data_IF_723118328321
#
_entry.id   IF_723118328321
#
_cell.length_a   1.000
_cell.length_b   1.000
_cell.length_c   1.000
_cell.angle_alpha   90.00
_cell.angle_beta   90.00
_cell.angle_gamma   90.00
#
_symmetry.space_group_name_H-M   'P 1'
#
loop_
_entity.id
_entity.type
_entity.pdbx_description
1 polymer ?
#
# COMPACT_ATOMS: atom_id res chain seq x y z
N UNK A 1 -6.77 -40.48 26.87
CA UNK A 1 -5.94 -40.04 27.70
C UNK A 1 -4.08 -40.48 27.52
N UNK A 2 -3.77 -39.59 27.02
CA UNK A 2 -2.48 -40.08 26.48
C UNK A 2 -1.69 -40.67 28.06
N UNK A 3 -0.85 -41.89 27.84
CA UNK A 3 0.30 -42.35 29.08
C UNK A 3 0.95 -41.48 28.99
N UNK A 4 1.02 -40.18 29.66
CA UNK A 4 2.23 -39.42 29.94
C UNK A 4 3.24 -40.07 30.54
N UNK A 5 3.01 -41.11 31.46
CA UNK A 5 4.41 -41.67 31.49
C UNK A 5 5.56 -42.53 30.39
N UNK A 6 4.38 -43.12 29.46
CA UNK A 6 5.04 -43.61 28.82
C UNK A 6 5.84 -42.85 27.61
N UNK A 7 5.05 -41.58 27.12
CA UNK A 7 5.57 -40.32 26.71
C UNK A 7 7.09 -39.97 27.03
N UNK A 8 6.83 -39.62 28.94
CA UNK A 8 8.13 -39.28 29.41
C UNK A 8 9.18 -40.32 28.88
N UNK A 9 8.88 -41.73 29.93
CA UNK A 9 10.08 -42.87 29.13
C UNK A 9 10.52 -42.27 27.81
N UNK A 10 9.46 -42.57 26.57
CA UNK A 10 10.30 -42.01 25.18
C UNK A 10 11.41 -41.43 25.19
N UNK A 11 10.67 -39.95 25.56
CA UNK A 11 11.44 -39.20 25.53
C UNK A 11 12.78 -39.16 26.55
N UNK A 12 13.12 -39.61 27.95
CA UNK A 12 13.99 -40.53 28.25
C UNK A 12 15.49 -40.73 27.77
N UNK A 13 14.48 -42.19 27.13
CA UNK A 13 14.96 -42.98 26.34
C UNK A 13 15.38 -42.61 24.74
N UNK A 14 15.28 -41.67 24.41
CA UNK A 14 15.50 -41.08 23.02
C UNK A 14 14.87 -41.46 22.01
N UNK A 15 13.63 -42.23 22.10
CA UNK A 15 13.13 -42.91 21.46
C UNK A 15 12.79 -42.37 20.22
N UNK A 16 13.60 -43.09 18.61
CA UNK A 16 13.81 -42.75 17.31
C UNK A 16 12.24 -43.45 16.32
N UNK A 17 11.68 -44.38 17.13
CA UNK A 17 10.80 -45.45 16.28
C UNK A 17 9.66 -45.04 16.42
N UNK A 18 9.33 -44.61 14.66
CA UNK A 18 7.86 -44.05 14.95
C UNK A 18 6.79 -44.40 14.86
N UNK A 19 6.67 -46.03 14.91
CA UNK A 19 5.75 -46.68 15.31
C UNK A 19 5.23 -46.60 17.40
N UNK A 20 6.71 -46.62 17.60
CA UNK A 20 6.50 -46.18 18.85
C UNK A 20 5.23 -45.16 19.48
N UNK A 21 5.78 -43.85 18.50
CA UNK A 21 5.12 -42.69 18.92
C UNK A 21 3.47 -42.72 18.19
N UNK A 22 3.64 -43.44 17.43
CA UNK A 22 1.98 -43.75 16.56
C UNK A 22 1.20 -43.90 17.43
N UNK A 23 1.79 -44.92 18.03
CA UNK A 23 0.76 -45.94 19.42
C UNK A 23 0.14 -45.01 20.59
N UNK A 24 0.87 -44.46 20.65
CA UNK A 24 0.49 -42.95 21.69
C UNK A 24 -0.04 -41.92 20.99
N UNK A 25 -0.62 -42.08 19.58
CA UNK A 25 -1.68 -41.34 19.63
C UNK A 25 -1.31 -39.93 18.77
N UNK A 26 -0.04 -39.64 18.31
CA UNK A 26 0.55 -38.81 17.50
C UNK A 26 0.05 -39.09 15.73
N UNK A 27 0.44 -38.66 15.26
CA UNK A 27 -0.02 -38.55 13.88
C UNK A 27 1.23 -38.58 13.22
N UNK A 28 1.57 -39.01 11.90
CA UNK A 28 2.87 -39.02 10.93
C UNK A 28 3.37 -38.19 11.18
N UNK A 29 3.19 -36.77 10.99
CA UNK A 29 3.86 -35.31 10.72
C UNK A 29 4.23 -34.73 12.60
N UNK A 30 3.46 -34.73 13.46
CA UNK A 30 3.69 -34.74 14.92
C UNK A 30 4.91 -35.72 15.16
N UNK A 31 5.12 -37.24 14.75
CA UNK A 31 5.90 -37.91 15.09
C UNK A 31 6.93 -37.53 14.46
N UNK A 32 7.21 -36.86 13.13
CA UNK A 32 8.61 -36.38 12.36
C UNK A 32 9.12 -35.28 13.34
N UNK A 33 7.95 -34.48 13.87
CA UNK A 33 8.37 -33.33 14.81
C UNK A 33 9.08 -33.83 16.58
N UNK A 34 8.79 -34.94 16.81
CA UNK A 34 9.12 -35.55 17.88
C UNK A 34 10.71 -35.88 17.85
N UNK A 35 10.30 -36.60 16.54
CA UNK A 35 11.82 -37.52 16.52
C UNK A 35 13.04 -36.79 15.94
N UNK A 36 12.23 -35.43 14.76
CA UNK A 36 13.72 -34.31 15.08
C UNK A 36 14.27 -33.56 15.91
N UNK A 37 13.30 -33.41 16.89
CA UNK A 37 13.99 -32.96 17.77
C UNK A 37 14.47 -33.51 19.07
N UNK A 38 14.53 -34.74 19.01
CA UNK A 38 15.27 -35.73 20.21
C UNK A 38 16.43 -35.84 19.16
N UNK A 39 16.28 -35.72 17.70
CA UNK A 39 18.04 -36.37 17.44
C UNK A 39 18.33 -34.92 17.37
N UNK A 40 18.10 -33.37 17.44
CA UNK A 40 18.51 -32.66 17.16
C UNK A 40 19.30 -32.04 18.94
N UNK A 41 18.50 -32.65 19.81
CA UNK A 41 18.52 -32.38 21.07
C UNK A 41 18.29 -31.78 22.03
N UNK A 42 17.02 -30.93 21.25
CA UNK A 42 15.95 -30.17 21.90
C UNK A 42 15.28 -30.89 23.17
N UNK A 43 14.84 -29.74 24.05
CA UNK A 43 13.49 -30.44 24.85
C UNK A 43 12.70 -30.64 24.45
N UNK A 44 12.39 -31.76 24.13
CA UNK A 44 10.55 -32.24 23.22
C UNK A 44 9.88 -32.39 24.16
N UNK A 45 9.67 -32.33 25.55
CA UNK A 45 8.83 -32.32 26.23
C UNK A 45 7.77 -31.18 26.46
N UNK A 46 8.24 -29.76 25.75
CA UNK A 46 7.17 -28.77 26.08
C UNK A 46 6.28 -28.40 24.23
N UNK A 47 7.19 -29.67 23.90
CA UNK A 47 5.69 -29.38 22.56
C UNK A 47 4.99 -31.26 22.28
N UNK A 48 5.58 -32.09 22.75
CA UNK A 48 5.06 -33.25 22.65
C UNK A 48 3.88 -33.26 23.85
N UNK A 49 3.02 -32.81 22.70
CA UNK A 49 1.37 -32.97 23.44
C UNK A 49 0.75 -32.86 22.75
N UNK A 50 -0.47 -33.72 22.67
CA UNK A 50 -1.92 -34.14 21.86
C UNK A 50 -2.23 -32.88 20.70
N UNK A 51 -2.35 -32.33 21.73
CA UNK A 51 -3.04 -30.48 21.43
C UNK A 51 -2.33 -29.71 20.67
N UNK A 52 -1.13 -30.04 20.12
CA UNK A 52 -0.15 -29.36 19.10
C UNK A 52 -0.54 -30.09 18.23
N UNK A 53 -0.84 -29.09 16.69
CA UNK A 53 -0.85 -30.05 15.52
C UNK A 53 0.74 -30.03 15.00
N UNK A 54 1.16 -30.44 14.36
CA UNK A 54 2.69 -30.67 13.78
C UNK A 54 3.01 -29.32 13.46
N UNK A 55 2.26 -28.36 12.82
CA UNK A 55 3.10 -26.96 12.41
C UNK A 55 3.24 -26.33 13.93
N UNK A 56 2.77 -26.47 14.93
CA UNK A 56 2.74 -25.40 15.76
C UNK A 56 4.00 -26.72 16.80
N UNK A 57 4.64 -27.90 16.65
CA UNK A 57 5.37 -29.04 17.11
C UNK A 57 6.68 -28.32 16.47
N UNK A 58 6.23 -28.12 15.24
CA UNK A 58 7.82 -27.04 13.90
C UNK A 58 8.21 -25.82 14.67
N UNK A 59 7.33 -24.91 14.73
CA UNK A 59 7.39 -23.51 15.20
C UNK A 59 8.38 -23.58 16.32
N UNK A 60 7.71 -24.71 17.72
CA UNK A 60 8.56 -24.61 19.01
C UNK A 60 9.72 -25.12 18.46
N UNK A 61 9.97 -26.08 17.85
CA UNK A 61 10.97 -26.99 17.73
C UNK A 61 12.54 -26.63 17.26
N UNK A 62 12.12 -25.66 15.96
CA UNK A 62 12.57 -24.61 15.51
C UNK A 62 13.03 -23.63 16.39
N UNK A 63 12.23 -22.79 17.35
CA UNK A 63 12.39 -21.97 18.84
C UNK A 63 13.55 -22.32 19.51
N UNK A 64 13.23 -23.58 19.99
CA UNK A 64 14.29 -24.60 20.59
C UNK A 64 15.65 -24.75 19.98
N UNK A 65 15.70 -25.51 19.22
CA UNK A 65 16.92 -25.27 18.27
C UNK A 65 17.89 -23.88 18.41
N UNK A 66 16.50 -22.89 17.81
CA UNK A 66 17.83 -21.82 18.01
C UNK A 66 18.24 -20.88 19.71
N UNK A 67 17.72 -21.65 20.44
CA UNK A 67 17.90 -21.40 21.82
C UNK A 67 16.78 -20.55 22.63
N UNK A 68 15.87 -20.11 21.97
CA UNK A 68 14.90 -19.03 22.45
C UNK A 68 13.85 -19.64 23.36
N UNK A 69 13.83 -19.36 24.26
CA UNK A 69 12.16 -19.39 25.10
C UNK A 69 11.03 -19.26 24.78
N UNK A 70 10.93 -20.60 24.46
CA UNK A 70 9.78 -20.76 23.71
C UNK A 70 8.69 -20.83 24.93
N UNK A 71 8.99 -21.16 26.07
CA UNK A 71 7.47 -21.53 27.24
C UNK A 71 6.71 -20.22 27.45
N UNK A 72 6.96 -18.97 27.02
CA UNK A 72 5.94 -17.76 26.69
C UNK A 72 4.48 -18.00 25.63
N UNK A 73 4.88 -18.85 24.57
CA UNK A 73 4.24 -18.90 23.37
C UNK A 73 4.07 -20.68 23.12
N UNK A 74 4.24 -21.81 23.93
CA UNK A 74 3.67 -22.98 23.57
C UNK A 74 2.61 -23.13 24.37
N UNK A 75 1.56 -22.23 23.49
CA UNK A 75 0.25 -22.74 23.97
C UNK A 75 -0.84 -23.24 22.95
N UNK A 76 -1.14 -24.02 23.36
CA UNK A 76 -2.08 -24.78 21.93
C UNK A 76 -3.27 -23.44 21.38
N UNK A 77 -3.19 -22.48 22.37
CA UNK A 77 -4.85 -21.20 20.98
C UNK A 77 -3.88 -20.89 20.05
N UNK A 78 -2.50 -20.35 20.20
CA UNK A 78 -1.70 -20.20 19.14
C UNK A 78 -2.17 -20.74 17.94
N UNK A 79 -2.57 -19.96 16.83
CA UNK A 79 -1.68 -20.96 15.49
C UNK A 79 -0.46 -20.89 14.91
N UNK A 80 0.02 -21.54 14.09
CA UNK A 80 1.43 -21.78 13.79
C UNK A 80 1.96 -20.23 13.07
N UNK A 81 1.21 -19.29 12.70
CA UNK A 81 1.35 -18.01 12.01
C UNK A 81 2.13 -16.96 13.40
N UNK A 82 0.83 -17.35 14.24
CA UNK A 82 1.00 -16.33 15.72
C UNK A 82 2.28 -16.88 16.13
N UNK A 83 2.51 -18.13 16.28
CA UNK A 83 3.61 -18.37 17.10
C UNK A 83 5.34 -18.53 16.18
N UNK A 84 5.01 -18.27 14.75
CA UNK A 84 6.22 -18.00 14.15
C UNK A 84 6.41 -16.02 14.31
N UNK A 85 5.15 -15.56 14.53
CA UNK A 85 5.31 -13.88 14.87
C UNK A 85 5.96 -13.87 16.48
N UNK A 86 5.70 -14.47 17.15
CA UNK A 86 5.96 -14.86 18.89
C UNK A 86 7.85 -15.05 18.56
N UNK A 87 7.70 -15.74 18.10
CA UNK A 87 9.34 -16.62 17.95
C UNK A 87 10.38 -15.57 17.30
N UNK A 88 9.65 -14.78 16.58
CA UNK A 88 10.49 -13.22 15.63
C UNK A 88 10.59 -12.70 16.92
N UNK A 89 9.65 -11.99 17.79
CA UNK A 89 9.12 -10.80 18.35
C UNK A 89 10.62 -11.28 20.08
N UNK A 90 10.58 -12.96 20.37
CA UNK A 90 11.32 -13.51 21.54
C UNK A 90 12.99 -13.55 20.46
N UNK A 91 13.12 -13.44 19.29
CA UNK A 91 14.42 -13.18 19.28
C UNK A 91 14.79 -11.75 18.58
N UNK A 92 14.03 -11.22 18.52
CA UNK A 92 14.39 -9.26 18.58
C UNK A 92 14.63 -8.90 20.10
N UNK A 93 14.16 -9.81 21.11
CA UNK A 93 14.47 -9.04 22.58
C UNK A 93 13.27 -8.43 22.92
N UNK A 94 11.98 -8.24 21.97
CA UNK A 94 10.36 -8.00 22.50
C UNK A 94 9.83 -8.19 23.49
N UNK A 95 9.41 -6.95 24.26
CA UNK A 95 8.55 -7.52 25.68
C UNK A 95 7.57 -8.22 25.60
N UNK A 96 7.50 -9.52 25.55
CA UNK A 96 6.46 -10.77 25.16
C UNK A 96 4.91 -10.16 25.90
N UNK A 97 5.06 -9.46 26.83
CA UNK A 97 3.76 -9.04 27.70
C UNK A 97 2.87 -8.29 26.83
N UNK A 98 3.12 -7.74 26.00
CA UNK A 98 2.34 -6.68 24.91
C UNK A 98 2.10 -7.66 23.81
N UNK A 99 2.78 -8.76 23.20
CA UNK A 99 2.52 -9.43 22.07
C UNK A 99 1.64 -10.67 22.56
N UNK A 100 1.80 -11.10 23.79
CA UNK A 100 1.36 -12.21 23.62
C UNK A 100 -0.23 -12.38 24.06
N UNK A 101 -1.37 -12.61 23.26
CA UNK A 101 -2.36 -12.54 23.38
C UNK A 101 -2.60 -13.52 22.13
N UNK A 102 -4.07 -14.59 22.41
CA UNK A 102 -4.31 -15.31 21.58
C UNK A 102 -5.37 -15.34 21.00
N UNK A 103 -5.98 -14.25 20.84
CA UNK A 103 -7.18 -13.22 20.79
C UNK A 103 -6.42 -12.22 19.33
N UNK A 104 -5.23 -12.03 19.49
CA UNK A 104 -4.75 -11.28 18.20
C UNK A 104 -4.14 -12.13 17.31
N UNK A 105 -4.79 -11.62 15.95
CA UNK A 105 -4.33 -12.46 14.48
C UNK A 105 -2.93 -11.85 14.66
N UNK A 106 -2.36 -12.77 13.38
CA UNK A 106 -1.01 -13.17 13.04
C UNK A 106 -0.26 -11.50 12.56
N UNK A 107 -1.38 -11.18 12.12
CA UNK A 107 -1.04 -9.65 11.57
C UNK A 107 -1.17 -8.62 12.07
N UNK A 108 -2.23 -8.39 13.65
CA UNK A 108 -2.14 -8.03 14.40
C UNK A 108 -0.40 -8.30 15.15
N UNK A 109 0.20 -9.43 15.60
CA UNK A 109 1.34 -9.64 16.04
C UNK A 109 2.13 -9.12 15.04
N UNK A 110 2.12 -9.32 14.01
CA UNK A 110 3.38 -8.63 13.11
C UNK A 110 3.72 -7.26 12.95
N UNK A 111 2.68 -6.36 13.03
CA UNK A 111 2.54 -5.16 13.31
C UNK A 111 2.68 -4.29 14.44
N UNK A 112 2.04 -4.98 15.77
CA UNK A 112 3.25 -4.67 17.12
C UNK A 112 4.47 -5.01 17.01
N UNK A 113 5.20 -6.48 16.10
CA UNK A 113 6.26 -6.29 15.97
C UNK A 113 7.10 -5.55 15.72
N UNK A 114 6.55 -4.96 14.11
CA UNK A 114 7.40 -4.29 13.32
C UNK A 114 7.65 -2.60 14.36
N UNK A 115 6.49 -1.92 14.77
CA UNK A 115 6.23 -0.78 15.04
C UNK A 115 7.17 -0.31 16.08
N UNK A 116 7.36 -1.96 17.37
CA UNK A 116 7.90 -1.65 18.55
C UNK A 116 10.09 -1.65 17.76
N UNK A 117 10.18 -1.80 16.64
CA UNK A 117 11.37 -1.63 16.15
C UNK A 117 11.57 0.21 15.80
N UNK A 118 10.57 0.51 15.47
CA UNK A 118 10.14 2.32 15.48
C UNK A 118 9.63 2.78 17.09
N UNK A 119 10.04 2.01 17.99
CA UNK A 119 9.98 2.68 19.42
C UNK A 119 8.49 3.34 19.50
N UNK A 120 7.24 2.65 18.56
CA UNK A 120 6.49 3.11 18.43
C UNK A 120 5.40 2.10 18.81
N UNK A 121 4.28 2.05 19.73
CA UNK A 121 3.29 1.20 20.80
C UNK A 121 2.08 0.96 20.11
N UNK A 122 1.56 -0.06 19.22
CA UNK A 122 0.46 -0.14 18.50
C UNK A 122 -0.49 -1.16 19.61
N UNK A 123 -0.05 -1.47 20.81
CA UNK A 123 -0.81 -2.60 21.30
C UNK A 123 -2.11 -1.50 21.95
N UNK A 124 -2.31 -0.29 22.41
CA UNK A 124 -3.54 0.19 22.58
C UNK A 124 -4.46 0.04 21.40
N UNK A 125 -4.10 0.48 20.29
CA UNK A 125 -4.92 -0.28 18.68
C UNK A 125 -5.49 -1.21 18.71
N UNK A 126 -4.68 -2.16 19.00
CA UNK A 126 -4.57 -3.87 19.20
C UNK A 126 -5.99 -4.34 20.10
N UNK A 127 -5.86 -3.72 21.47
CA UNK A 127 -6.52 -3.83 22.83
C UNK A 127 -8.11 -3.16 21.98
N UNK A 128 -8.48 -2.06 21.32
CA UNK A 128 -9.30 -1.74 20.96
C UNK A 128 -9.95 -2.94 19.69
N UNK A 129 -9.72 -3.61 19.10
CA UNK A 129 -9.92 -4.41 18.01
C UNK A 129 -9.54 -3.84 16.80
N UNK A 130 -8.64 -3.47 16.64
CA UNK A 130 -8.59 -3.03 15.12
C UNK A 130 -7.54 -3.69 14.64
N UNK A 131 -8.15 -4.26 13.05
CA UNK A 131 -7.39 -5.13 12.27
C UNK A 131 -5.95 -4.43 11.88
N UNK A 132 -5.02 -5.89 11.88
CA UNK A 132 -3.73 -5.77 11.32
C UNK A 132 -3.38 -4.84 10.23
N UNK A 133 -4.46 -4.63 8.96
CA UNK A 133 -4.07 -3.57 8.04
C UNK A 133 -4.43 -2.04 8.53
N UNK A 134 -5.36 -1.76 9.82
CA UNK A 134 -5.34 -0.80 9.98
C UNK A 134 -3.91 -0.15 10.87
N UNK A 135 -3.46 -1.26 11.44
CA UNK A 135 -2.55 -1.29 12.54
C UNK A 135 -1.30 -1.23 11.27
N UNK A 136 -1.21 -1.30 10.32
CA UNK A 136 -0.58 -1.27 9.34
C UNK A 136 -0.09 0.25 8.51
N UNK A 137 -1.14 0.30 8.37
CA UNK A 137 -1.37 2.23 8.31
C UNK A 137 -0.59 2.55 8.96
N UNK A 138 -1.16 2.98 10.43
CA UNK A 138 -0.96 4.09 11.47
C UNK A 138 0.43 3.73 11.54
N UNK A 139 1.32 2.37 11.43
CA UNK A 139 2.96 2.27 11.58
C UNK A 139 3.52 3.01 10.05
N UNK A 140 3.12 2.73 9.07
CA UNK A 140 3.87 3.31 7.78
C UNK A 140 3.32 4.80 8.18
N UNK A 141 2.41 5.20 8.48
CA UNK A 141 2.22 7.00 8.61
C UNK A 141 3.05 7.17 9.53
N UNK A 142 3.56 6.73 10.59
CA UNK A 142 4.97 6.83 11.86
C UNK A 142 6.06 7.24 11.02
N UNK A 143 6.18 5.96 10.20
CA UNK A 143 7.34 6.15 9.58
C UNK A 143 7.69 7.33 8.85
N UNK A 144 6.81 8.22 8.43
CA UNK A 144 6.66 9.49 7.76
C UNK A 144 6.18 10.70 8.26
N UNK A 145 6.26 10.24 9.70
CA UNK A 145 5.83 11.59 10.67
C UNK A 145 4.69 11.90 10.56
N UNK A 146 3.43 10.90 10.19
CA UNK A 146 2.38 11.66 9.82
C UNK A 146 1.56 10.93 11.03
N UNK A 147 0.40 11.84 11.86
CA UNK A 147 -0.56 11.14 12.37
C UNK A 147 -1.83 10.78 11.82
N UNK A 148 -1.94 9.38 12.28
CA UNK A 148 -3.50 8.94 11.73
C UNK A 148 -4.17 8.74 12.65
N UNK A 149 -3.76 8.89 14.09
CA UNK A 149 -5.26 8.83 15.31
C UNK A 149 -6.17 9.48 15.31
N UNK A 150 -7.37 10.32 14.33
CA UNK A 150 -8.05 11.07 14.19
C UNK A 150 -8.72 10.49 13.24
N UNK A 151 -8.36 10.21 12.65
CA UNK A 151 -9.13 8.92 11.19
C UNK A 151 -9.19 7.82 11.61
N UNK A 152 -8.36 6.86 12.25
CA UNK A 152 -8.56 6.18 12.85
C UNK A 152 -9.73 5.60 14.01
N UNK A 153 -9.73 6.59 15.06
CA UNK A 153 -11.17 6.83 15.97
C UNK A 153 -12.54 7.28 15.27
N UNK A 154 -12.25 8.15 14.07
CA UNK A 154 -13.13 8.41 12.96
C UNK A 154 -13.75 6.83 12.03
N UNK A 155 -13.23 5.52 12.65
CA UNK A 155 -13.35 4.90 11.94
C UNK A 155 -13.41 4.21 10.18
N UNK A 156 -12.16 5.34 9.62
CA UNK A 156 -12.00 4.97 8.48
C UNK A 156 -11.52 3.91 8.48
N UNK A 157 -11.94 3.22 7.01
CA UNK A 157 -11.24 1.62 7.07
C UNK A 157 -9.86 1.80 5.81
N UNK A 158 -8.90 0.85 6.16
CA UNK A 158 -7.66 0.19 6.01
C UNK A 158 -7.40 1.26 4.79
N UNK A 159 -8.07 1.02 3.27
CA UNK A 159 -8.15 1.55 2.10
C UNK A 159 -8.18 3.91 2.32
N UNK A 160 -8.93 4.05 2.85
CA UNK A 160 -9.07 5.07 2.93
C UNK A 160 -8.33 5.61 4.00
N UNK A 161 -7.94 4.94 4.90
CA UNK A 161 -6.56 5.59 5.51
C UNK A 161 -5.09 5.64 4.76
N UNK A 162 -5.20 4.43 4.13
CA UNK A 162 -4.05 4.92 3.12
C UNK A 162 -3.91 6.05 1.86
N UNK A 163 -4.80 6.24 1.43
CA UNK A 163 -5.18 7.34 0.59
C UNK A 163 -4.59 8.55 1.30
N UNK A 164 -5.16 8.52 2.40
CA UNK A 164 -5.39 9.94 3.84
C UNK A 164 -3.98 10.30 3.81
N UNK A 165 -2.75 9.03 4.15
CA UNK A 165 -1.80 8.95 4.38
C UNK A 165 -1.17 9.78 3.22
N UNK A 166 -1.08 8.73 2.00
CA UNK A 166 -0.45 9.17 0.55
C UNK A 166 -0.66 10.94 0.84
N UNK A 167 -2.60 11.31 0.75
CA UNK A 167 -2.30 12.70 0.59
C UNK A 167 -1.51 13.70 1.51
N UNK A 168 -1.61 13.46 2.78
CA UNK A 168 -0.76 14.34 3.74
C UNK A 168 0.96 13.90 3.10
N UNK A 169 1.43 12.73 3.04
CA UNK A 169 2.39 12.58 2.28
C UNK A 169 3.50 13.85 0.77
N UNK A 170 2.20 13.73 -0.20
CA UNK A 170 2.03 14.28 -1.02
C UNK A 170 1.53 15.65 -0.86
N UNK A 171 1.36 16.31 0.00
CA UNK A 171 1.12 17.42 0.67
C UNK A 171 -0.14 18.01 -0.48
N UNK A 172 -1.34 17.23 -0.89
CA UNK A 172 -2.51 17.76 -1.17
C UNK A 172 -3.29 17.84 -0.37
N UNK A 173 -4.17 18.75 -0.38
CA UNK A 173 -5.59 18.99 0.40
C UNK A 173 -6.61 17.74 0.72
N UNK A 174 -6.08 17.06 1.61
CA UNK A 174 -7.21 16.02 1.94
C UNK A 174 -8.57 16.05 2.58
N UNK A 175 -8.87 17.25 2.68
CA UNK A 175 -10.29 18.04 3.42
C UNK A 175 -11.03 17.69 1.71
N UNK A 176 -10.90 17.79 0.59
CA UNK A 176 -11.71 17.44 -0.53
C UNK A 176 -12.10 16.27 -0.54
N UNK A 177 -11.58 15.28 0.49
CA UNK A 177 -12.14 13.64 -0.10
C UNK A 177 -12.05 12.88 1.20
N UNK A 178 -12.05 13.73 2.53
CA UNK A 178 -12.67 12.47 3.84
C UNK A 178 -13.87 12.60 3.89
N UNK A 179 -14.93 12.27 2.54
CA UNK A 179 -16.21 12.17 2.83
C UNK A 179 -16.51 10.31 3.18
N UNK A 180 -17.44 9.90 4.44
CA UNK A 180 -17.10 8.36 4.76
C UNK A 180 -17.86 7.53 3.60
N UNK A 181 -18.42 7.81 3.02
CA UNK A 181 -19.56 7.69 1.83
C UNK A 181 -18.42 7.37 0.71
N UNK A 182 -16.93 7.92 0.32
CA UNK A 182 -16.14 7.70 -0.22
C UNK A 182 -15.29 6.41 0.16
N UNK A 183 -15.41 5.11 -1.24
CA UNK A 183 -14.27 4.41 -0.78
C UNK A 183 -12.80 4.29 -1.09
N UNK A 184 -12.06 4.28 -0.77
CA UNK A 184 -10.60 4.21 -0.77
C UNK A 184 -9.93 4.26 -2.46
N UNK A 185 -10.78 3.39 -3.26
CA UNK A 185 -10.68 3.62 -4.89
C UNK A 185 -11.07 5.06 -5.30
N UNK A 186 -12.25 5.40 -4.78
CA UNK A 186 -12.88 6.92 -5.10
C UNK A 186 -11.85 8.13 -4.39
N UNK A 187 -11.17 7.99 -3.20
CA UNK A 187 -10.55 8.76 -2.70
C UNK A 187 -9.24 8.80 -3.52
N UNK A 188 -8.66 7.36 -3.98
CA UNK A 188 -7.73 7.50 -5.09
C UNK A 188 -7.66 8.46 -6.22
N UNK A 189 -8.58 8.41 -6.80
CA UNK A 189 -9.02 9.26 -8.11
C UNK A 189 -8.94 10.76 -7.61
N UNK A 190 -9.25 11.21 -6.57
CA UNK A 190 -9.36 12.55 -5.73
C UNK A 190 -8.23 13.19 -5.84
N UNK A 191 -7.36 12.06 -4.96
CA UNK A 191 -5.71 12.35 -4.55
C UNK A 191 -4.80 12.76 -5.85
N UNK A 192 -5.01 11.82 -6.68
CA UNK A 192 -4.55 11.81 -7.72
C UNK A 192 -4.62 13.16 -8.82
N UNK A 193 -5.56 13.45 -8.69
CA UNK A 193 -6.08 14.66 -9.42
C UNK A 193 -5.54 15.69 -8.58
N UNK A 194 -5.47 15.86 -7.46
CA UNK A 194 -5.01 17.17 -6.80
C UNK A 194 -3.61 17.06 -6.70
N UNK A 195 -2.90 15.97 -7.24
CA UNK A 195 -1.23 15.37 -7.24
C UNK A 195 -0.79 16.09 -8.56
N UNK A 196 -2.06 16.06 -9.58
CA UNK A 196 -1.82 16.07 -10.45
C UNK A 196 -1.55 18.03 -11.14
N UNK A 197 -2.60 18.57 -10.45
CA UNK A 197 -3.18 19.95 -10.09
C UNK A 197 -4.60 20.31 -11.10
N UNK A 198 -4.93 19.75 -10.88
CA UNK A 198 -6.16 19.38 -11.69
C UNK A 198 -7.68 19.92 -11.12
N UNK A 199 -8.57 20.73 -11.36
CA UNK A 199 -10.09 21.21 -10.86
C UNK A 199 -10.89 19.47 -10.56
N UNK A 200 -10.67 18.92 -9.57
CA UNK A 200 -11.37 17.96 -8.72
C UNK A 200 -12.76 17.98 -8.83
N UNK A 201 -13.69 19.12 -8.77
CA UNK A 201 -14.74 19.42 -8.40
C UNK A 201 -15.27 18.96 -9.49
N UNK A 202 -15.50 18.35 -11.05
CA UNK A 202 -16.21 17.87 -11.94
C UNK A 202 -16.51 16.67 -11.06
N UNK A 203 -15.90 15.78 -10.61
CA UNK A 203 -15.86 14.18 -10.32
C UNK A 203 -16.11 13.80 -9.06
N UNK A 204 -15.76 14.77 -7.87
CA UNK A 204 -15.81 14.82 -6.74
C UNK A 204 -17.06 14.49 -6.00
N UNK A 205 -17.85 13.63 -6.64
CA UNK A 205 -19.31 13.20 -6.47
C UNK A 205 -19.63 12.12 -5.98
N UNK A 206 -20.48 11.34 -5.12
CA UNK A 206 -20.71 10.58 -4.55
C UNK A 206 -21.40 9.08 -5.80
N UNK A 207 -22.25 9.86 -6.24
CA UNK A 207 -22.89 9.67 -7.79
C UNK A 207 -22.06 8.76 -8.51
N UNK A 208 -20.47 9.16 -9.01
CA UNK A 208 -19.46 8.62 -9.60
C UNK A 208 -18.57 7.29 -8.94
N UNK A 209 -18.85 6.03 -9.65
CA UNK A 209 -17.91 4.76 -9.42
C UNK A 209 -16.73 5.57 -9.60
N UNK A 210 -15.53 4.87 -9.02
CA UNK A 210 -13.89 4.86 -9.15
C UNK A 210 -13.50 5.28 -10.29
N UNK A 211 -14.18 3.97 -11.51
CA UNK A 211 -13.88 3.70 -12.52
C UNK A 211 -14.53 4.83 -13.84
N UNK A 212 -15.60 5.57 -13.63
CA UNK A 212 -16.32 6.68 -13.90
C UNK A 212 -15.00 8.17 -13.73
N UNK A 213 -14.78 8.01 -12.51
CA UNK A 213 -13.69 9.22 -11.43
C UNK A 213 -12.56 9.40 -12.50
N UNK A 214 -11.83 7.58 -12.72
CA UNK A 214 -10.63 7.78 -13.46
C UNK A 214 -10.54 8.27 -14.82
N UNK A 215 -12.00 8.33 -15.48
CA UNK A 215 -12.36 8.67 -16.82
C UNK A 215 -12.32 9.76 -16.89
N UNK A 216 -13.21 10.57 -16.18
CA UNK A 216 -13.15 12.29 -15.84
C UNK A 216 -11.41 12.81 -15.57
N UNK A 217 -10.94 12.13 -14.68
CA UNK A 217 -9.50 12.68 -14.15
C UNK A 217 -8.51 12.57 -15.29
N UNK A 218 -8.76 11.30 -16.15
CA UNK A 218 -7.86 11.09 -17.72
C UNK A 218 -8.25 12.24 -18.53
N UNK A 219 -9.47 12.35 -18.46
CA UNK A 219 -9.56 13.48 -19.62
C UNK A 219 -9.41 14.97 -19.51
N UNK A 220 -9.15 15.31 -18.00
CA UNK A 220 -8.79 16.46 -17.32
C UNK A 220 -7.40 16.55 -17.97
N UNK A 221 -6.45 15.71 -17.69
CA UNK A 221 -4.75 15.49 -17.13
C UNK A 221 -4.81 15.76 -19.13
N UNK A 222 -5.42 15.44 -20.24
CA UNK A 222 -5.39 15.36 -21.40
C UNK A 222 -5.58 16.57 -21.58
N UNK A 223 -6.61 17.46 -20.96
CA UNK A 223 -7.10 19.07 -21.27
C UNK A 223 -8.24 18.76 -21.99
N UNK A 224 -9.07 17.84 -22.06
CA UNK A 224 -10.37 17.63 -22.61
C UNK A 224 -11.52 18.28 -21.84
N UNK A 225 -12.29 18.94 -22.41
CA UNK A 225 -13.81 19.13 -21.55
C UNK A 225 -14.51 18.05 -21.70
N UNK A 226 -14.43 17.73 -20.40
CA UNK A 226 -15.23 16.58 -19.63
C UNK A 226 -16.75 16.50 -19.86
N UNK A 227 -17.18 17.83 -19.70
CA UNK A 227 -18.36 18.15 -19.20
C UNK A 227 -19.11 17.43 -20.43
N UNK A 228 -18.72 17.32 -21.51
CA UNK A 228 -19.34 16.61 -22.98
C UNK A 228 -19.78 14.88 -22.47
N UNK A 229 -18.80 14.12 -21.41
CA UNK A 229 -19.42 12.87 -21.06
C UNK A 229 -19.22 12.79 -19.47
N UNK A 230 -19.23 13.36 -18.79
CA UNK A 230 -18.97 13.47 -17.39
C UNK A 230 -20.56 13.63 -16.39
N UNK A 231 -21.08 12.49 -16.88
CA UNK A 231 -22.35 11.84 -16.34
C UNK A 231 -22.89 11.08 -15.65
N UNK A 232 -22.99 10.64 -14.13
CA UNK A 232 -22.98 9.93 -13.22
C UNK A 232 -23.82 8.58 -13.88
N UNK A 233 -24.76 8.58 -15.11
CA UNK A 233 -25.71 7.39 -15.50
C UNK A 233 -24.70 7.28 -16.68
N UNK A 234 -23.96 7.38 -16.92
CA UNK A 234 -22.93 6.75 -18.16
C UNK A 234 -21.82 5.84 -17.28
N UNK A 235 -21.53 4.32 -17.90
CA UNK A 235 -20.98 3.83 -17.48
C UNK A 235 -19.52 4.32 -17.86
N UNK A 236 -18.27 3.64 -16.99
CA UNK A 236 -16.86 3.81 -17.52
C UNK A 236 -16.05 3.26 -18.56
N UNK A 237 -16.83 2.65 -19.06
CA UNK A 237 -16.87 2.12 -20.37
C UNK A 237 -17.00 2.88 -21.70
N UNK A 238 -18.50 3.75 -21.34
CA UNK A 238 -18.85 4.87 -22.41
C UNK A 238 -18.25 5.68 -22.44
N UNK A 239 -17.94 6.35 -21.21
CA UNK A 239 -16.88 7.35 -20.84
C UNK A 239 -15.79 7.05 -21.74
N UNK A 240 -15.42 6.08 -21.19
CA UNK A 240 -13.61 5.65 -22.11
C UNK A 240 -13.49 6.28 -23.79
N UNK A 241 -14.76 5.40 -23.93
CA UNK A 241 -15.19 5.44 -25.72
C UNK A 241 -15.47 6.79 -25.99
N UNK A 242 -15.82 7.60 -25.14
CA UNK A 242 -15.95 9.28 -25.51
C UNK A 242 -14.92 10.12 -25.33
N UNK A 243 -14.22 9.69 -24.06
CA UNK A 243 -13.04 10.39 -24.06
C UNK A 243 -12.03 10.22 -25.41
N UNK A 244 -12.10 8.92 -25.77
CA UNK A 244 -10.73 8.58 -27.17
C UNK A 244 -11.35 8.86 -28.14
N UNK A 245 -12.97 9.50 -28.46
CA UNK A 245 -13.32 10.15 -29.91
C UNK A 245 -12.99 11.72 -29.67
N UNK A 246 -13.13 12.27 -28.50
CA UNK A 246 -12.99 13.43 -28.44
C UNK A 246 -11.30 13.77 -28.41
N UNK A 247 -10.65 13.20 -27.64
CA UNK A 247 -8.96 13.14 -28.09
C UNK A 247 -8.59 12.78 -29.55
N UNK A 248 -9.46 11.67 -30.01
CA UNK A 248 -8.98 11.53 -31.48
C UNK A 248 -9.03 12.86 -33.00
N UNK A 249 -10.35 13.60 -32.28
CA UNK A 249 -10.94 14.56 -33.46
C UNK A 249 -9.80 15.51 -32.83
N UNK A 250 -9.26 15.47 -31.42
CA UNK A 250 -8.72 16.59 -31.11
C UNK A 250 -7.16 16.94 -31.87
N UNK A 251 -6.78 15.62 -31.66
CA UNK A 251 -5.43 14.74 -32.53
C UNK A 251 -5.49 15.28 -33.87
N UNK A 252 -6.91 14.97 -34.87
CA UNK A 252 -7.17 15.38 -36.28
C UNK A 252 -7.00 16.96 -36.44
N UNK A 253 -7.77 17.48 -35.27
CA UNK A 253 -8.02 18.88 -35.49
C UNK A 253 -6.65 19.57 -35.10
N UNK A 254 -5.60 19.16 -34.43
CA UNK A 254 -4.63 19.73 -34.02
C UNK A 254 -3.69 20.93 -34.68
N UNK A 255 -3.72 22.30 -35.07
CA UNK A 255 -3.11 22.54 -36.44
C UNK A 255 -1.99 22.37 -36.55
N UNK A 256 -1.38 21.59 -37.52
CA UNK A 256 0.11 21.03 -37.63
C UNK A 256 0.93 22.50 -37.71
N UNK A 257 1.85 22.84 -37.57
CA UNK A 257 2.74 23.67 -37.84
C UNK A 257 3.31 23.52 -39.39
N UNK A 258 2.87 25.02 -39.71
CA UNK A 258 3.09 25.03 -41.25
C UNK A 258 4.66 25.00 -41.66
N UNK A 259 4.87 24.87 -42.91
CA UNK A 259 6.33 24.78 -42.86
C UNK A 259 7.24 25.99 -42.15
N UNK A 260 6.52 27.42 -42.71
CA UNK A 260 7.44 28.86 -42.16
C UNK A 260 7.39 28.82 -40.86
N UNK A 261 6.27 28.63 -39.69
CA UNK A 261 6.28 28.11 -38.74
C UNK A 261 7.30 27.40 -38.01
N UNK A 262 7.52 25.98 -38.74
CA UNK A 262 8.48 25.00 -38.44
C UNK A 262 10.27 25.50 -38.60
N UNK A 263 10.14 26.59 -39.34
CA UNK A 263 11.45 27.50 -39.78
C UNK A 263 11.80 28.18 -38.52
N UNK A 264 10.61 29.14 -37.96
CA UNK A 264 10.81 30.18 -36.76
C UNK A 264 11.24 29.26 -36.28
N UNK A 265 10.83 28.28 -35.92
CA UNK A 265 11.71 27.36 -34.31
C UNK A 265 12.44 26.38 -34.32
N UNK A 266 13.13 26.19 -36.08
CA UNK A 266 14.46 25.80 -36.03
C UNK A 266 15.24 27.14 -35.86
N UNK A 267 15.04 28.16 -36.28
CA UNK A 267 15.57 29.40 -36.59
C UNK A 267 15.97 29.86 -34.86
N UNK A 268 15.06 29.92 -34.11
CA UNK A 268 15.26 29.82 -32.60
C UNK A 268 15.81 28.90 -31.72
N UNK A 269 16.03 27.88 -32.31
CA UNK A 269 16.70 26.47 -31.47
C UNK A 269 18.46 26.68 -31.90
N UNK A 270 18.18 27.53 -33.04
CA UNK A 270 19.88 27.61 -33.32
C UNK A 270 20.42 28.85 -32.73
N UNK A 271 19.57 30.06 -32.91
CA UNK A 271 19.78 31.17 -32.21
C UNK A 271 20.17 30.59 -30.08
N UNK A 272 19.42 29.55 -29.62
CA UNK A 272 19.37 29.49 -28.53
C UNK A 272 18.46 30.16 -27.56
N UNK A 273 17.12 30.64 -28.31
CA UNK A 273 15.77 30.77 -27.42
C UNK A 273 15.54 29.69 -26.90
N UNK A 274 14.13 30.46 -25.71
CA UNK A 274 13.40 29.50 -25.58
C UNK A 274 12.35 29.42 -26.59
N UNK A 275 11.81 28.29 -27.03
CA UNK A 275 11.06 28.30 -28.48
C UNK A 275 9.73 28.00 -28.06
N UNK A 276 9.58 27.28 -26.57
CA UNK A 276 8.23 26.68 -25.87
C UNK A 276 7.39 27.71 -25.54
N UNK A 277 7.79 28.95 -25.50
CA UNK A 277 7.04 30.30 -25.35
C UNK A 277 6.53 30.52 -26.42
N UNK A 278 6.50 30.09 -27.69
CA UNK A 278 5.98 30.70 -28.95
C UNK A 278 5.32 29.14 -30.00
N UNK A 279 6.28 28.04 -29.99
CA UNK A 279 5.89 27.17 -30.85
C UNK A 279 4.28 27.04 -30.83
N UNK A 280 3.77 27.24 -31.17
CA UNK A 280 2.22 26.89 -30.89
C UNK A 280 1.79 27.06 -32.43
N UNK A 281 0.85 26.14 -32.98
CA UNK A 281 0.40 26.56 -34.01
C UNK A 281 -0.34 27.68 -34.36
N UNK A 282 -0.85 28.06 -33.22
CA UNK A 282 -2.27 29.24 -33.30
C UNK A 282 -0.80 30.49 -33.70
N UNK A 283 0.14 30.73 -33.37
CA UNK A 283 1.17 32.18 -33.88
C UNK A 283 1.36 31.98 -35.79
N UNK A 284 0.61 33.22 -36.14
CA UNK A 284 1.44 32.88 -37.59
C UNK A 284 2.90 32.84 -37.59
N UNK A 285 3.81 32.70 -38.66
CA UNK A 285 5.12 32.72 -38.63
C UNK A 285 5.47 34.29 -38.35
N UNK A 286 5.10 35.36 -38.61
CA UNK A 286 4.85 36.63 -38.26
C UNK A 286 5.29 36.68 -36.83
N UNK A 287 4.56 36.50 -36.21
CA UNK A 287 4.73 36.39 -34.70
C UNK A 287 5.55 35.87 -34.12
N UNK A 288 5.47 34.70 -34.55
CA UNK A 288 6.79 33.44 -34.22
C UNK A 288 8.10 34.67 -34.66
N UNK A 289 8.39 34.95 -35.72
CA UNK A 289 9.37 35.76 -35.83
C UNK A 289 9.33 36.52 -35.48
N UNK A 290 8.90 37.72 -34.66
CA UNK A 290 8.55 39.02 -34.04
C UNK A 290 9.37 38.33 -32.30
N UNK A 291 8.52 37.37 -32.07
CA UNK A 291 8.65 36.91 -30.26
C UNK A 291 10.11 36.53 -30.43
N UNK A 292 10.80 35.73 -31.66
CA UNK A 292 12.43 34.78 -31.52
C UNK A 292 13.02 36.25 -31.71
N UNK A 293 12.93 36.90 -32.14
CA UNK A 293 13.96 38.80 -32.83
C UNK A 293 13.61 39.15 -31.60
N UNK A 294 12.68 39.59 -30.29
CA UNK A 294 12.48 40.07 -29.22
C UNK A 294 13.73 38.84 -28.33
N UNK A 295 13.19 37.61 -28.21
CA UNK A 295 14.04 36.91 -27.69
C UNK A 295 15.37 36.76 -27.45
N UNK A 296 16.21 36.65 -29.01
CA UNK A 296 17.68 36.99 -29.06
C UNK A 296 18.01 38.58 -28.89
N UNK A 297 17.41 39.38 -29.04
CA UNK A 297 17.56 40.95 -28.35
C UNK A 297 17.67 41.09 -26.81
N UNK A 298 17.10 40.07 -25.89
CA UNK A 298 17.28 39.96 -25.03
C UNK A 298 15.72 41.27 -24.20
N UNK A 299 14.51 41.49 -25.31
CA UNK A 299 14.04 42.46 -25.05
C UNK A 299 12.88 41.74 -24.28
N UNK A 300 11.81 43.07 -23.62
CA UNK A 300 10.48 42.49 -22.88
C UNK A 300 10.01 41.61 -24.15
N UNK A 301 8.73 40.72 -23.69
CA UNK A 301 7.80 39.88 -24.46
C UNK A 301 6.34 40.36 -24.14
N UNK A 302 6.08 41.36 -23.35
CA UNK A 302 4.99 42.44 -23.09
C UNK A 302 3.85 42.25 -24.33
N UNK A 303 2.86 41.69 -24.48
CA UNK A 303 2.14 42.26 -25.30
C UNK A 303 2.54 41.53 -26.64
N UNK A 304 3.13 40.71 -26.66
CA UNK A 304 4.08 39.89 -27.72
C UNK A 304 3.51 38.17 -27.31
N UNK A 305 3.18 37.82 -26.28
CA UNK A 305 2.83 36.52 -25.84
C UNK A 305 1.35 36.28 -25.86
N UNK A 306 0.60 36.07 -26.88
CA UNK A 306 -1.02 36.14 -26.88
C UNK A 306 -1.22 34.88 -26.51
N UNK A 307 -0.87 33.70 -26.57
CA UNK A 307 -1.38 32.43 -26.21
C UNK A 307 -0.12 31.49 -25.26
N UNK A 308 0.71 32.69 -24.54
CA UNK A 308 1.39 31.55 -23.06
C UNK A 308 0.88 31.11 -22.51
N UNK A 309 1.75 30.13 -22.10
CA UNK A 309 1.18 29.47 -20.29
C UNK A 309 1.02 30.11 -19.35
#
# INVERSE_FOLDING_TARGET
MQNVEEINKNIENKTVDKQAWQSLGFDELQTIEIIRGIENGVDVSVYCKEEFNAAQMKALRLGLEEKLDVSRFADAQYDYMQMEELKQAVRSGMNMDDICNPKFSHSVMREIRLASELNYDLTRYAKLGYSGEVLRQIRLAKKEDIDLTFFVEDNYDEYQLNEIRLGIHSCVDITKYLLHEYNGKQMEQIRLGLEEGIDVSPYNMVGFSSGQMKQIRLGLEEGIDVSEYADPFIDAVSMKEARHRISDKWNDEKPALNELQSQEILMGLTSGVDVSLYADPRYTFKEMEKIRLALERGSNLDGLLKYGC
#
